data_IF_172778628671
#
_entry.id   IF_172778628671
#
_cell.length_a   1.000
_cell.length_b   1.000
_cell.length_c   1.000
_cell.angle_alpha   90.00
_cell.angle_beta   90.00
_cell.angle_gamma   90.00
#
_symmetry.space_group_name_H-M   'P 1'
#
loop_
_entity.id
_entity.type
_entity.pdbx_description
1 polymer ?
#
# COMPACT_ATOMS: atom_id res chain seq x y z
N UNK A 1 1.53 -18.26 -12.13
CA UNK A 1 1.44 -16.95 -12.51
C UNK A 1 1.80 -15.75 -11.51
N UNK A 2 2.52 -14.78 -11.67
CA UNK A 2 2.95 -13.67 -11.11
C UNK A 2 2.00 -12.05 -11.28
N UNK A 3 1.93 -11.67 -10.19
CA UNK A 3 0.76 -10.60 -10.51
C UNK A 3 2.15 -9.21 -9.66
N UNK A 4 2.17 -9.00 -11.35
CA UNK A 4 2.97 -7.47 -11.39
C UNK A 4 2.29 -6.02 -10.78
N UNK A 5 2.98 -5.03 -10.13
CA UNK A 5 2.12 -3.73 -9.62
C UNK A 5 3.58 -2.96 -9.88
N UNK A 6 3.66 -2.46 -10.85
CA UNK A 6 4.48 -0.94 -10.83
C UNK A 6 3.68 0.32 -10.25
N UNK A 7 4.45 1.27 -10.17
CA UNK A 7 4.07 2.61 -9.64
C UNK A 7 5.00 3.93 -10.44
N UNK A 8 3.90 4.55 -11.26
CA UNK A 8 4.58 5.76 -11.53
C UNK A 8 4.77 7.21 -10.61
N UNK A 9 6.24 6.88 -10.48
CA UNK A 9 7.35 8.25 -9.60
C UNK A 9 6.82 9.57 -9.72
N UNK A 10 5.83 9.65 -8.90
CA UNK A 10 5.17 11.12 -8.90
C UNK A 10 5.12 11.26 -7.17
N UNK A 11 4.70 12.53 -7.27
CA UNK A 11 4.17 13.55 -5.40
C UNK A 11 4.98 13.02 -5.04
N UNK A 12 6.72 13.05 -4.67
CA UNK A 12 7.84 12.85 -4.04
C UNK A 12 8.16 14.42 -3.82
N UNK A 13 8.08 15.16 -3.61
CA UNK A 13 8.71 16.66 -3.81
C UNK A 13 10.37 16.99 -3.77
N UNK A 14 11.24 15.51 -2.94
CA UNK A 14 12.31 15.23 -3.41
C UNK A 14 12.76 15.17 -4.89
N UNK A 15 12.10 14.75 -5.51
CA UNK A 15 12.56 14.55 -7.02
C UNK A 15 11.38 15.14 -7.96
N UNK A 16 11.19 16.37 -7.63
CA UNK A 16 10.46 17.57 -8.71
C UNK A 16 9.91 17.29 -9.69
N UNK A 17 8.90 15.71 -9.52
CA UNK A 17 8.06 14.92 -10.28
C UNK A 17 6.48 14.76 -10.40
N UNK A 18 5.99 16.09 -10.67
CA UNK A 18 5.38 16.46 -11.04
C UNK A 18 4.69 16.23 -12.68
N UNK A 19 4.74 14.52 -12.88
CA UNK A 19 4.41 14.65 -14.23
C UNK A 19 3.42 14.85 -15.08
N UNK A 20 3.48 15.39 -16.34
CA UNK A 20 2.33 15.91 -17.49
C UNK A 20 1.54 14.33 -17.57
N UNK A 21 0.31 14.66 -18.19
CA UNK A 21 -0.52 13.25 -19.17
C UNK A 21 0.78 12.84 -19.94
N UNK A 22 1.38 13.34 -20.74
CA UNK A 22 2.31 12.40 -21.61
C UNK A 22 3.52 11.95 -20.99
N UNK A 23 3.91 12.80 -20.11
CA UNK A 23 5.19 11.82 -19.43
C UNK A 23 4.44 10.81 -18.82
N UNK A 24 3.44 10.77 -18.01
CA UNK A 24 2.55 9.20 -17.26
C UNK A 24 2.72 8.38 -18.35
N UNK A 25 2.08 8.56 -19.53
CA UNK A 25 2.10 7.60 -20.77
C UNK A 25 3.52 7.03 -21.02
N UNK A 26 4.63 8.18 -21.03
CA UNK A 26 5.67 7.67 -21.39
C UNK A 26 6.82 6.70 -20.39
N UNK A 27 6.36 7.12 -18.96
CA UNK A 27 6.84 6.42 -18.03
C UNK A 27 6.04 4.99 -18.01
N UNK A 28 5.36 4.61 -17.89
CA UNK A 28 5.21 3.11 -17.98
C UNK A 28 5.58 2.48 -19.28
N UNK A 29 5.45 3.14 -20.46
CA UNK A 29 6.29 2.74 -21.43
C UNK A 29 7.96 2.17 -21.49
N UNK A 30 8.57 2.88 -20.60
CA UNK A 30 9.41 3.18 -20.17
C UNK A 30 9.82 1.89 -19.15
N UNK A 31 8.83 2.17 -17.70
CA UNK A 31 9.23 1.19 -17.38
C UNK A 31 8.98 -0.96 -17.90
N UNK A 32 7.78 -0.68 -19.09
CA UNK A 32 7.83 -2.03 -19.66
C UNK A 32 8.88 -2.40 -20.34
N UNK A 33 9.07 -1.36 -20.91
CA UNK A 33 10.76 -1.54 -21.58
C UNK A 33 12.23 -2.41 -20.71
N UNK A 34 12.11 -1.52 -19.48
CA UNK A 34 13.40 -2.33 -18.44
C UNK A 34 12.49 -3.41 -17.71
N UNK A 35 11.08 -4.21 -17.43
CA UNK A 35 10.78 -4.89 -17.39
C UNK A 35 10.57 -6.63 -18.18
N UNK A 36 11.13 -5.67 -19.43
CA UNK A 36 10.96 -6.48 -20.54
C UNK A 36 9.34 -7.32 -20.74
N UNK A 37 8.40 -6.67 -20.56
CA UNK A 37 6.99 -6.81 -20.45
C UNK A 37 6.25 -6.00 -21.57
N UNK A 38 5.06 -6.91 -21.91
CA UNK A 38 4.26 -6.11 -22.58
C UNK A 38 3.00 -5.06 -21.90
N UNK A 39 2.48 -5.78 -19.98
CA UNK A 39 2.03 -5.22 -19.43
C UNK A 39 2.24 -5.38 -18.26
N UNK A 40 1.52 -4.76 -17.24
CA UNK A 40 1.77 -4.78 -15.92
C UNK A 40 0.70 -5.31 -15.20
N UNK A 41 0.27 -5.98 -14.40
CA UNK A 41 -1.02 -6.28 -13.47
C UNK A 41 -1.98 -4.80 -13.30
N UNK A 42 -1.05 -4.56 -12.44
CA UNK A 42 -1.86 -2.91 -11.32
C UNK A 42 -0.45 -1.98 -11.57
N UNK A 43 -1.19 -0.76 -12.45
CA UNK A 43 -0.12 0.68 -12.48
C UNK A 43 -0.84 1.47 -11.37
N UNK A 44 -0.25 2.04 -10.84
CA UNK A 44 -0.61 2.64 -8.99
C UNK A 44 0.09 4.13 -9.33
N UNK A 45 -0.77 5.57 -9.10
CA UNK A 45 -0.22 6.68 -9.35
C UNK A 45 0.99 6.45 -7.36
N UNK A 46 2.21 6.54 -6.95
CA UNK A 46 2.58 6.20 -5.83
C UNK A 46 2.34 7.33 -4.74
N UNK A 47 1.96 8.28 -5.16
CA UNK A 47 1.74 9.51 -4.28
C UNK A 47 1.01 10.82 -5.07
N UNK A 48 -0.26 11.39 -3.97
CA UNK A 48 -1.15 12.70 -4.69
C UNK A 48 -0.41 13.64 -5.49
N UNK A 49 1.04 14.05 -5.11
CA UNK A 49 1.83 15.03 -5.65
C UNK A 49 1.19 16.23 -6.39
N UNK A 50 1.46 17.21 -6.72
CA UNK A 50 0.95 18.34 -6.80
C UNK A 50 -0.64 18.60 -7.69
N UNK A 51 -1.91 19.14 -7.02
CA UNK A 51 -3.02 18.91 -7.24
C UNK A 51 -3.36 19.30 -8.49
N UNK A 52 -2.82 19.86 -9.37
CA UNK A 52 -2.92 20.34 -10.70
C UNK A 52 -2.63 19.15 -11.62
N UNK A 53 -1.86 18.21 -11.39
CA UNK A 53 -1.28 17.43 -11.89
C UNK A 53 -2.19 15.88 -11.57
N UNK A 54 -2.90 15.56 -10.79
CA UNK A 54 -3.55 14.16 -10.19
C UNK A 54 -4.59 13.55 -11.07
N UNK A 55 -5.67 14.52 -11.31
CA UNK A 55 -6.75 14.38 -12.24
C UNK A 55 -5.83 14.10 -13.48
N UNK A 56 -4.64 14.90 -14.04
CA UNK A 56 -4.65 14.27 -16.28
C UNK A 56 -3.86 13.18 -15.47
N UNK A 57 -2.77 12.89 -14.38
CA UNK A 57 -2.11 11.78 -14.28
C UNK A 57 -3.21 10.62 -14.17
N UNK A 58 -4.48 10.68 -13.44
CA UNK A 58 -5.10 9.07 -13.34
C UNK A 58 -5.86 9.19 -15.08
N UNK A 59 -6.13 10.51 -15.90
CA UNK A 59 -6.14 10.43 -16.99
C UNK A 59 -5.93 9.35 -17.69
N UNK A 60 -4.16 9.71 -17.92
CA UNK A 60 -3.43 9.12 -18.18
C UNK A 60 -3.45 7.54 -18.04
N UNK A 61 -3.32 7.30 -16.48
CA UNK A 61 -3.50 5.68 -15.86
C UNK A 61 -4.61 5.13 -17.02
N UNK A 62 -6.07 5.95 -17.11
CA UNK A 62 -7.34 5.19 -18.09
C UNK A 62 -6.87 4.73 -19.04
N UNK A 63 -5.91 6.10 -19.88
CA UNK A 63 -5.63 5.65 -21.26
C UNK A 63 -4.31 4.59 -21.25
N UNK A 64 -3.70 4.38 -20.46
CA UNK A 64 -2.83 3.09 -20.09
C UNK A 64 -3.83 2.05 -20.18
N UNK A 65 -4.70 1.55 -19.80
CA UNK A 65 -5.38 0.44 -19.28
C UNK A 65 -6.19 0.31 -20.62
N UNK A 66 -6.76 1.36 -21.58
CA UNK A 66 -7.47 1.10 -22.24
C UNK A 66 -6.56 1.03 -23.50
N UNK A 67 -5.34 0.97 -23.49
CA UNK A 67 -4.00 0.50 -24.71
C UNK A 67 -3.52 -1.04 -24.06
N UNK A 68 -4.08 -1.60 -22.97
CA UNK A 68 -4.21 -3.08 -22.36
C UNK A 68 -2.39 -3.19 -21.76
N UNK A 69 -1.83 -1.61 -21.67
CA UNK A 69 -0.15 -2.02 -21.08
C UNK A 69 -0.62 -2.13 -19.43
N UNK A 70 -1.70 -1.83 -18.95
CA UNK A 70 -2.52 -2.12 -17.63
C UNK A 70 -3.50 -2.94 -17.30
N UNK A 71 -3.38 -4.15 -16.17
CA UNK A 71 -5.28 -4.91 -16.81
C UNK A 71 -5.92 -3.87 -15.50
N UNK A 72 -5.12 -3.17 -14.39
CA UNK A 72 -5.97 -2.31 -13.59
C UNK A 72 -4.94 -1.22 -13.46
N UNK A 73 -5.37 -0.10 -12.94
CA UNK A 73 -5.42 0.98 -12.28
C UNK A 73 -5.69 1.38 -10.76
N UNK A 74 -4.55 1.94 -9.93
CA UNK A 74 -4.90 3.17 -8.77
C UNK A 74 -4.18 3.77 -8.40
N UNK A 75 -4.40 4.17 -7.33
CA UNK A 75 -3.18 5.13 -6.25
C UNK A 75 -2.71 4.38 -5.41
N UNK A 76 -1.40 5.07 -4.89
CA UNK A 76 -1.20 5.25 -3.71
C UNK A 76 -1.43 6.46 -2.55
N UNK A 77 -1.27 6.41 -1.42
CA UNK A 77 -1.66 7.37 -0.09
C UNK A 77 -2.31 8.51 -0.57
N UNK A 78 -3.48 8.26 -1.73
CA UNK A 78 -4.79 8.99 -1.35
C UNK A 78 -5.61 9.18 0.07
N UNK A 79 -5.66 10.57 -0.23
CA UNK A 79 -6.95 10.88 1.16
C UNK A 79 -8.26 10.50 0.71
N UNK A 80 -9.18 10.78 1.37
CA UNK A 80 -10.94 10.74 1.23
C UNK A 80 -10.94 12.02 0.06
N UNK A 81 -9.93 13.50 0.51
CA UNK A 81 -10.27 14.27 -0.70
C UNK A 81 -9.64 14.48 -1.69
N UNK A 82 -8.46 13.41 -2.05
CA UNK A 82 -8.07 13.09 -3.56
C UNK A 82 -8.81 12.42 -4.26
N UNK A 83 -9.37 11.21 -3.20
CA UNK A 83 -10.36 10.59 -4.03
C UNK A 83 -11.82 11.08 -4.40
N UNK A 84 -12.30 12.18 -3.86
CA UNK A 84 -13.27 12.66 -4.49
C UNK A 84 -12.92 13.92 -5.32
N UNK A 85 -11.92 14.59 -5.45
CA UNK A 85 -10.95 15.26 -6.68
C UNK A 85 -11.50 14.39 -7.56
N UNK A 86 -10.82 13.19 -8.06
CA UNK A 86 -10.89 12.45 -8.99
C UNK A 86 -12.70 12.02 -9.18
N UNK A 87 -13.36 11.67 -8.52
CA UNK A 87 -14.86 11.86 -8.30
C UNK A 87 -15.56 12.87 -9.06
N UNK A 88 -15.16 14.31 -8.66
CA UNK A 88 -15.30 15.73 -8.69
C UNK A 88 -14.98 15.90 -10.47
N UNK A 89 -13.92 14.98 -11.18
CA UNK A 89 -13.47 15.22 -12.52
C UNK A 89 -14.61 14.69 -13.01
N UNK A 90 -15.41 13.14 -12.56
CA UNK A 90 -16.06 12.53 -12.99
C UNK A 90 -15.63 11.26 -13.82
N UNK A 91 -14.10 10.72 -13.39
CA UNK A 91 -13.21 9.77 -13.44
C UNK A 91 -13.99 8.96 -12.40
N UNK A 92 -13.89 7.62 -12.77
CA UNK A 92 -14.19 6.34 -12.26
C UNK A 92 -13.15 6.18 -11.01
N UNK A 93 -13.79 5.30 -9.63
CA UNK A 93 -12.65 5.41 -8.84
C UNK A 93 -11.68 4.23 -9.39
N UNK A 94 -10.41 4.36 -8.49
CA UNK A 94 -9.28 3.58 -8.66
C UNK A 94 -9.79 2.20 -8.17
N UNK A 95 -9.26 0.94 -8.72
CA UNK A 95 -9.34 -0.27 -8.24
C UNK A 95 -8.54 -0.58 -6.91
N UNK A 96 -7.25 0.19 -6.46
CA UNK A 96 -6.50 -0.24 -5.18
C UNK A 96 -6.66 1.65 -4.96
N UNK A 97 -6.60 1.59 -3.70
CA UNK A 97 -5.87 2.58 -2.73
C UNK A 97 -4.79 1.74 -2.14
N UNK A 98 -3.23 1.75 -2.36
CA UNK A 98 -2.43 1.43 -1.42
C UNK A 98 -1.67 2.45 -0.53
N UNK A 99 -2.25 2.15 0.65
CA UNK A 99 -2.02 3.06 1.80
C UNK A 99 -0.88 2.51 2.89
N UNK A 100 -0.27 2.98 4.17
CA UNK A 100 0.29 2.28 5.15
C UNK A 100 -0.86 2.05 5.89
N UNK A 101 -0.99 0.38 6.62
CA UNK A 101 -1.90 0.02 7.25
C UNK A 101 -1.10 -1.02 8.06
N UNK A 102 -1.64 -1.24 9.40
CA UNK A 102 -0.95 -1.65 10.54
C UNK A 102 -1.81 -1.11 11.86
N UNK A 103 -2.14 -2.09 13.02
CA UNK A 103 -2.88 -1.95 14.11
C UNK A 103 -2.11 -0.75 14.71
N UNK A 104 -1.35 -0.15 14.56
CA UNK A 104 -0.87 1.50 15.09
C UNK A 104 -1.50 2.42 14.03
N UNK A 105 -1.79 2.12 12.83
CA UNK A 105 -1.93 3.04 11.24
C UNK A 105 -3.50 2.55 11.15
N UNK A 106 -5.01 2.39 11.37
CA UNK A 106 -5.92 1.70 10.75
C UNK A 106 -6.45 2.07 9.92
N UNK A 107 -6.31 4.16 10.29
CA UNK A 107 -6.85 4.73 8.87
C UNK A 107 -8.59 4.29 8.64
N UNK A 108 -9.28 3.87 9.79
CA UNK A 108 -10.57 3.65 9.77
C UNK A 108 -11.39 4.40 8.64
N UNK A 109 -11.57 5.98 9.12
CA UNK A 109 -12.24 6.56 8.13
C UNK A 109 -11.83 6.53 6.59
N UNK A 110 -10.50 5.94 6.00
CA UNK A 110 -10.15 5.88 4.87
C UNK A 110 -10.84 4.96 4.23
N UNK A 111 -9.99 3.85 5.44
CA UNK A 111 -10.66 2.29 4.76
C UNK A 111 -12.41 2.01 4.55
N UNK A 112 -12.77 2.68 5.08
CA UNK A 112 -14.43 2.78 5.35
C UNK A 112 -14.83 3.15 4.02
N UNK A 113 -14.38 4.89 3.42
CA UNK A 113 -14.50 5.25 2.56
C UNK A 113 -14.30 4.38 1.38
N UNK A 114 -12.98 3.89 1.19
CA UNK A 114 -12.65 3.11 0.09
C UNK A 114 -13.59 1.62 -0.09
N UNK A 115 -14.34 1.41 1.39
CA UNK A 115 -14.55 0.13 0.92
C UNK A 115 -16.23 0.82 0.11
N UNK A 116 -16.98 1.34 0.81
CA UNK A 116 -17.90 2.18 -0.01
C UNK A 116 -17.96 2.65 -1.43
N UNK A 117 -16.80 2.48 -1.57
CA UNK A 117 -16.51 3.02 -2.98
C UNK A 117 -15.67 1.59 -4.19
N UNK A 118 -15.81 0.74 -3.25
CA UNK A 118 -15.04 -0.69 -4.24
C UNK A 118 -13.78 -0.69 -4.30
N UNK A 119 -13.03 0.65 -3.51
CA UNK A 119 -11.88 0.55 -3.88
C UNK A 119 -11.01 -0.67 -2.81
N UNK A 120 -9.84 -1.19 -3.55
CA UNK A 120 -9.34 -2.39 -2.47
C UNK A 120 -8.46 -1.32 -1.58
N UNK A 121 -8.22 -1.38 -0.07
CA UNK A 121 -6.66 -0.91 0.33
C UNK A 121 -6.23 -1.58 0.39
N UNK A 122 -4.56 -1.91 -0.57
CA UNK A 122 -3.41 -2.54 -0.27
C UNK A 122 -2.49 -2.31 1.16
N UNK A 123 -2.44 -3.18 2.09
CA UNK A 123 -1.50 -2.59 3.06
C UNK A 123 0.01 -2.47 2.70
N UNK A 124 0.48 -1.22 2.70
CA UNK A 124 2.48 -1.14 2.71
C UNK A 124 2.72 -1.24 4.48
N UNK A 125 4.05 -1.38 4.78
CA UNK A 125 4.63 -1.36 6.28
C UNK A 125 3.97 -2.05 6.85
N UNK A 126 3.31 -2.69 7.02
CA UNK A 126 2.44 -3.96 7.87
C UNK A 126 3.38 -4.02 9.06
N UNK A 127 4.76 -3.88 8.41
CA UNK A 127 5.62 -4.73 10.15
C UNK A 127 6.03 -3.59 10.48
N UNK A 128 5.94 -2.71 10.00
CA UNK A 128 6.31 -0.89 11.07
C UNK A 128 6.12 -1.11 11.96
N UNK A 129 5.04 -1.59 13.40
CA UNK A 129 5.18 -1.98 14.02
C UNK A 129 6.18 -2.66 15.07
N UNK A 130 6.98 -3.70 14.24
CA UNK A 130 8.22 -4.47 14.90
C UNK A 130 9.28 -4.12 14.37
N UNK A 131 9.55 -3.24 13.45
CA UNK A 131 10.68 -2.67 12.68
C UNK A 131 11.42 -2.20 12.99
N UNK A 132 12.79 -1.66 13.45
CA UNK A 132 13.72 -0.76 13.84
C UNK A 132 14.14 0.14 12.76
N UNK A 133 14.11 -0.18 11.71
CA UNK A 133 14.77 0.49 10.39
C UNK A 133 14.24 2.19 10.30
N UNK A 134 13.74 2.88 11.02
CA UNK A 134 13.52 4.38 11.68
C UNK A 134 13.81 4.91 12.70
N UNK A 135 14.40 4.20 13.18
CA UNK A 135 15.37 4.59 14.62
C UNK A 135 16.41 5.12 14.90
N UNK A 136 17.00 5.64 13.59
CA UNK A 136 17.79 6.69 13.61
C UNK A 136 17.91 8.07 14.30
N UNK A 137 18.19 8.67 14.93
CA UNK A 137 18.21 10.34 16.15
C UNK A 137 17.60 11.12 15.48
N UNK A 138 17.57 11.13 14.03
CA UNK A 138 17.14 12.27 13.13
C UNK A 138 15.61 12.14 13.39
N UNK A 139 14.95 10.69 13.29
CA UNK A 139 14.17 10.26 12.97
C UNK A 139 12.90 9.58 14.06
N UNK A 140 13.02 10.89 15.15
CA UNK A 140 12.28 10.67 16.39
C UNK A 140 10.55 10.93 15.81
N UNK A 141 9.96 9.33 15.38
CA UNK A 141 8.49 9.36 14.85
C UNK A 141 8.10 8.96 16.46
N UNK A 142 7.08 9.59 16.41
CA UNK A 142 5.87 9.14 17.26
C UNK A 142 5.61 7.52 17.55
N UNK A 143 6.27 6.76 16.97
CA UNK A 143 6.66 5.57 16.93
C UNK A 143 6.64 4.64 18.35
N UNK A 144 8.12 5.50 18.58
CA UNK A 144 8.46 5.15 19.97
C UNK A 144 7.54 4.43 21.46
N UNK A 145 6.96 5.94 21.71
CA UNK A 145 6.32 5.43 22.82
C UNK A 145 5.05 4.71 22.57
N UNK A 146 4.73 4.76 21.29
CA UNK A 146 3.11 3.83 20.99
C UNK A 146 3.64 2.53 20.73
N UNK A 147 4.89 2.46 19.93
CA UNK A 147 5.61 0.93 20.08
C UNK A 147 5.84 -0.19 21.17
N UNK A 148 6.29 0.48 22.25
CA UNK A 148 6.90 0.75 23.51
C UNK A 148 5.59 0.23 24.16
N UNK A 149 4.14 1.13 24.02
CA UNK A 149 3.34 0.57 24.96
C UNK A 149 2.53 -0.69 24.36
N UNK A 150 2.79 -0.12 23.36
CA UNK A 150 1.88 -2.04 22.54
C UNK A 150 3.27 -3.44 22.74
N UNK A 151 3.96 -3.14 22.96
CA UNK A 151 4.79 -4.57 22.75
C UNK A 151 4.92 -6.15 23.76
N UNK A 152 4.22 -5.63 25.15
CA UNK A 152 3.39 -6.56 26.02
C UNK A 152 2.51 -7.54 25.29
N UNK A 153 1.51 -6.43 24.73
CA UNK A 153 0.47 -7.57 23.96
C UNK A 153 0.94 -8.12 22.94
N UNK A 154 1.53 -7.36 21.89
CA UNK A 154 2.01 -8.06 20.82
C UNK A 154 2.98 -9.97 21.15
N UNK A 155 3.85 -9.71 22.59
CA UNK A 155 4.60 -10.73 22.61
C UNK A 155 3.74 -11.40 23.63
N UNK A 156 2.32 -11.40 23.97
CA UNK A 156 1.59 -12.18 24.36
C UNK A 156 1.10 -12.95 23.51
N UNK A 157 0.56 -12.56 22.20
CA UNK A 157 -0.05 -12.96 21.03
C UNK A 157 0.97 -14.07 20.53
N UNK A 158 2.27 -13.74 20.62
CA UNK A 158 3.52 -14.37 19.61
C UNK A 158 3.47 -15.69 20.62
N UNK A 159 3.36 -15.86 21.98
CA UNK A 159 3.40 -16.90 23.02
C UNK A 159 2.28 -17.59 22.90
N UNK A 160 0.65 -17.09 22.60
CA UNK A 160 -0.63 -17.56 22.46
C UNK A 160 -0.98 -18.23 21.65
N UNK A 161 -0.02 -17.97 20.05
CA UNK A 161 0.03 -18.26 19.06
C UNK A 161 0.99 -19.27 18.78
N UNK A 162 2.15 -19.37 19.56
CA UNK A 162 3.74 -19.61 18.82
C UNK A 162 4.03 -19.37 17.28
N UNK A 163 3.80 -18.16 17.44
CA UNK A 163 4.87 -17.45 15.95
C UNK A 163 4.93 -16.12 16.58
N UNK A 164 5.64 -15.65 15.66
CA UNK A 164 6.69 -13.98 15.54
C UNK A 164 5.44 -13.13 15.32
N UNK A 165 6.04 -11.92 16.22
CA UNK A 165 5.68 -11.16 15.90
C UNK A 165 4.98 -10.39 14.13
N UNK A 166 5.73 -10.48 13.17
CA UNK A 166 5.63 -10.08 12.11
C UNK A 166 4.22 -11.63 11.56
N UNK A 167 4.41 -12.52 12.36
CA UNK A 167 2.88 -13.52 11.35
C UNK A 167 2.14 -12.70 12.33
N UNK A 168 2.01 -12.16 13.02
CA UNK A 168 0.89 -11.91 13.89
C UNK A 168 0.47 -10.88 13.01
N UNK A 169 1.07 -9.49 12.93
CA UNK A 169 1.00 -8.13 12.43
C UNK A 169 0.55 -8.53 10.95
N UNK A 170 0.99 -9.44 10.03
CA UNK A 170 0.34 -10.09 8.94
C UNK A 170 -0.79 -10.65 8.91
N UNK A 171 -0.99 -11.56 9.61
CA UNK A 171 -2.00 -12.32 10.42
C UNK A 171 -2.87 -10.64 10.27
N UNK A 172 -3.23 -10.00 11.26
CA UNK A 172 -4.26 -8.92 11.36
C UNK A 172 -4.41 -8.50 10.33
N UNK A 173 -3.63 -7.87 9.28
CA UNK A 173 -3.76 -7.58 8.06
C UNK A 173 -4.61 -8.23 7.16
N UNK A 174 -4.69 -9.25 6.82
CA UNK A 174 -5.54 -10.68 6.12
C UNK A 174 -6.38 -10.79 6.67
N UNK A 175 -6.66 -10.59 8.14
CA UNK A 175 -8.30 -10.74 8.79
C UNK A 175 -8.95 -9.79 8.12
N UNK A 176 -8.61 -8.31 8.72
CA UNK A 176 -9.14 -7.28 8.01
C UNK A 176 -9.10 -7.35 6.29
N UNK A 177 -9.15 -8.26 6.08
CA UNK A 177 -9.48 -8.26 4.40
C UNK A 177 -8.39 -7.06 3.48
N UNK A 178 -7.50 -7.22 3.94
CA UNK A 178 -6.24 -6.32 2.98
C UNK A 178 -5.43 -7.36 2.66
N UNK A 179 -5.22 -7.24 1.24
CA UNK A 179 -3.78 -7.63 0.52
C UNK A 179 -2.28 -6.78 1.26
N UNK A 180 -1.37 -7.69 1.77
CA UNK A 180 -0.12 -7.37 2.18
C UNK A 180 1.18 -7.70 1.43
N UNK A 181 2.12 -6.41 1.45
CA UNK A 181 3.39 -6.27 0.77
C UNK A 181 4.71 -6.52 1.84
N UNK A 182 4.65 -7.82 2.73
CA UNK A 182 5.97 -7.47 2.99
C UNK A 182 6.87 -7.78 2.53
N UNK A 183 8.35 -7.67 2.96
CA UNK A 183 9.23 -7.21 2.33
C UNK A 183 10.42 -8.18 2.70
N UNK A 184 11.27 -9.08 2.47
CA UNK A 184 12.56 -9.50 2.95
C UNK A 184 13.35 -9.55 2.06
N UNK A 185 14.54 -9.88 2.58
CA UNK A 185 16.09 -10.26 2.12
C UNK A 185 16.45 -11.87 2.39
N UNK A 186 15.64 -11.96 3.63
CA UNK A 186 16.32 -13.39 3.83
C UNK A 186 15.61 -14.70 3.50
N UNK A 187 15.63 -15.55 3.36
CA UNK A 187 14.88 -17.14 2.62
C UNK A 187 13.93 -17.06 3.72
N UNK A 188 14.06 -17.38 5.03
CA UNK A 188 13.62 -17.65 6.16
C UNK A 188 12.70 -16.88 6.40
N UNK A 189 12.60 -15.84 6.85
CA UNK A 189 11.79 -14.77 6.57
C UNK A 189 10.43 -14.55 5.87
N UNK A 190 10.99 -15.10 4.20
CA UNK A 190 9.86 -15.52 3.10
C UNK A 190 9.22 -16.31 3.56
N UNK A 191 9.54 -17.13 3.72
CA UNK A 191 8.94 -18.58 4.15
C UNK A 191 7.75 -18.32 5.08
N UNK A 192 8.47 -17.72 6.22
CA UNK A 192 7.75 -17.74 7.86
C UNK A 192 6.29 -16.13 7.31
N UNK A 193 6.44 -15.17 6.47
CA UNK A 193 5.85 -14.10 6.28
C UNK A 193 4.74 -14.52 5.34
N UNK A 194 4.87 -15.94 4.96
CA UNK A 194 3.75 -16.75 3.67
C UNK A 194 3.27 -17.94 4.71
N UNK A 195 3.49 -18.01 5.96
CA UNK A 195 2.80 -19.27 6.29
C UNK A 195 1.37 -18.22 7.76
N UNK A 196 0.99 -18.22 7.29
CA UNK A 196 0.00 -17.13 7.94
C UNK A 196 -1.86 -17.98 7.50
N UNK A 197 -1.70 -19.10 7.42
CA UNK A 197 -3.04 -19.91 7.69
C UNK A 197 -3.17 -21.09 8.90
N UNK A 198 -1.98 -20.93 9.33
CA UNK A 198 -2.13 -22.36 10.44
C UNK A 198 -2.64 -21.44 12.04
N UNK A 199 -3.26 -20.29 11.51
CA UNK A 199 -3.19 -19.89 13.20
C UNK A 199 -4.40 -18.49 12.51
N UNK A 200 -5.85 -18.12 13.70
CA UNK A 200 -6.32 -17.05 13.42
C UNK A 200 -6.13 -16.61 15.02
N UNK A 201 -5.94 -15.01 14.78
CA UNK A 201 -6.54 -14.08 15.48
C UNK A 201 -7.82 -13.95 16.37
N UNK A 202 -7.99 -14.35 17.66
CA UNK A 202 -9.59 -14.15 18.06
C UNK A 202 -9.89 -12.59 18.33
N UNK A 203 -10.75 -12.21 18.19
CA UNK A 203 -11.00 -10.80 18.05
C UNK A 203 -11.88 -11.72 19.35
N UNK A 204 -11.48 -11.07 20.86
CA UNK A 204 -12.51 -11.44 21.78
C UNK A 204 -12.99 -9.92 22.02
N UNK A 205 -14.11 -10.05 22.04
CA UNK A 205 -14.90 -8.44 22.64
C UNK A 205 -15.54 -9.18 24.25
N UNK A 206 -14.39 -9.28 24.89
CA UNK A 206 -14.74 -8.88 26.14
C UNK A 206 -13.94 -8.02 26.85
#
# INVERSE_FOLDING_TARGET
DIFITDKLAAGFTQFNNEKSYEQTLESLDMDLQKLEMDYVDLYLIHAPGAQNQRVNQYRALLELQKQGKCKEIGVSNYSIAHLKELDAAGLPPPAVNQIELHPLCTQTELVAYCANQGIVCVAYSSLAPASTWRTAEDQSSLKDDKLTAHLPLLQELCTKYNVDEARILLKWALQNGYPILPKSIKPERIISNADLFQFCLLYTSD
#
